data_IF_082782742912
#
_entry.id   IF_082782742912
#
_cell.length_a   1.000
_cell.length_b   1.000
_cell.length_c   1.000
_cell.angle_alpha   90.00
_cell.angle_beta   90.00
_cell.angle_gamma   90.00
#
_symmetry.space_group_name_H-M   'P 1'
#
loop_
_entity.id
_entity.type
_entity.pdbx_description
1 polymer ?
#
# COMPACT_ATOMS: atom_id res chain seq x y z
N UNK A 1 19.32 23.49 12.42
CA UNK A 1 18.88 24.55 11.76
C UNK A 1 17.00 24.93 12.25
N UNK A 2 16.64 26.55 12.44
CA UNK A 2 15.76 26.68 12.68
C UNK A 2 14.34 26.56 11.69
N UNK A 3 12.99 26.31 12.07
CA UNK A 3 11.82 26.19 11.38
C UNK A 3 12.07 27.33 10.39
N UNK A 4 11.78 27.18 9.02
CA UNK A 4 11.46 28.03 7.90
C UNK A 4 10.39 29.13 8.87
N UNK A 5 10.02 30.16 8.21
CA UNK A 5 8.52 30.79 8.79
C UNK A 5 7.40 30.06 7.81
N UNK A 6 6.47 30.30 8.52
CA UNK A 6 4.86 29.97 8.08
C UNK A 6 5.05 30.22 6.38
N UNK A 7 5.08 31.18 6.03
CA UNK A 7 4.70 31.57 4.45
C UNK A 7 6.70 30.81 3.27
N UNK A 8 7.22 30.37 3.81
CA UNK A 8 8.37 29.66 3.21
C UNK A 8 8.16 28.19 3.23
N UNK A 9 7.87 27.64 4.25
CA UNK A 9 7.61 26.34 4.42
C UNK A 9 6.77 25.52 3.42
N UNK A 10 7.06 24.11 2.70
CA UNK A 10 6.90 23.65 2.16
C UNK A 10 5.35 23.32 2.68
N UNK A 11 4.47 23.16 1.63
CA UNK A 11 2.67 22.86 1.96
C UNK A 11 2.65 21.52 1.80
N UNK A 12 2.03 20.88 2.25
CA UNK A 12 2.30 18.86 2.06
C UNK A 12 0.61 18.69 2.07
N UNK A 13 0.64 17.51 1.38
CA UNK A 13 -0.59 16.51 1.59
C UNK A 13 0.18 15.23 1.81
N UNK A 14 -1.19 14.13 2.61
CA UNK A 14 -0.79 13.36 3.20
C UNK A 14 -1.79 12.23 2.52
N UNK A 15 -1.38 11.31 1.32
CA UNK A 15 -2.22 9.90 1.31
C UNK A 15 -2.13 9.14 2.07
N UNK A 16 -3.94 8.28 2.33
CA UNK A 16 -3.64 6.86 3.28
C UNK A 16 -3.34 5.89 2.15
N UNK A 17 -2.61 5.23 1.91
CA UNK A 17 -2.51 4.47 1.39
C UNK A 17 -2.73 3.11 2.08
N UNK A 18 -3.48 2.20 0.91
CA UNK A 18 -3.62 0.54 1.28
C UNK A 18 -2.75 -0.55 0.34
N UNK A 19 -2.22 -1.33 1.21
CA UNK A 19 -1.93 -2.34 0.53
C UNK A 19 -2.13 -3.48 0.82
N UNK A 20 -2.04 -4.45 -0.39
CA UNK A 20 -2.94 -5.51 -0.27
C UNK A 20 -1.39 -6.56 -0.96
N UNK A 21 -1.36 -8.02 -0.31
CA UNK A 21 -0.40 -9.09 -0.71
C UNK A 21 -0.64 -10.45 -0.07
N UNK A 22 -0.14 -11.05 -1.03
CA UNK A 22 0.19 -12.60 -0.78
C UNK A 22 0.10 -13.02 0.83
N UNK A 23 -0.47 -13.70 1.67
CA UNK A 23 -0.52 -14.16 3.41
C UNK A 23 1.33 -14.03 4.10
N UNK A 24 2.04 -14.90 3.02
CA UNK A 24 3.32 -15.18 3.24
C UNK A 24 4.30 -14.01 3.17
N UNK A 25 3.71 -12.75 2.53
CA UNK A 25 4.42 -11.39 1.98
C UNK A 25 4.95 -11.10 3.18
N UNK A 26 6.24 -10.44 2.85
CA UNK A 26 7.20 -10.08 4.01
C UNK A 26 7.74 -8.13 3.28
N UNK A 27 6.63 -6.82 3.58
CA UNK A 27 6.78 -5.90 2.96
C UNK A 27 7.20 -4.63 3.82
N UNK A 28 8.20 -4.90 3.97
CA UNK A 28 9.07 -3.55 5.05
C UNK A 28 8.74 -2.17 4.42
N UNK A 29 8.70 -1.11 5.49
CA UNK A 29 8.32 0.81 5.34
C UNK A 29 9.52 0.75 4.33
N UNK A 30 11.01 0.50 4.33
CA UNK A 30 12.19 0.75 3.42
C UNK A 30 12.12 0.30 2.33
N UNK A 31 11.95 -0.69 1.85
CA UNK A 31 11.56 -1.31 0.84
C UNK A 31 10.59 -0.17 -0.43
N UNK A 32 9.32 -0.52 0.75
CA UNK A 32 8.01 0.30 -0.22
C UNK A 32 8.33 1.80 -0.50
N UNK A 33 9.17 2.87 0.44
CA UNK A 33 9.77 3.69 0.33
C UNK A 33 10.64 3.87 -0.66
N UNK A 34 11.41 2.80 -0.89
CA UNK A 34 12.71 2.46 -1.77
C UNK A 34 12.13 2.51 -3.32
N UNK A 35 10.68 0.84 -3.78
CA UNK A 35 10.11 1.46 -4.55
C UNK A 35 9.20 2.70 -5.07
N UNK A 36 8.36 2.82 -4.11
CA UNK A 36 7.88 4.61 -3.96
C UNK A 36 8.39 5.67 -5.15
N UNK A 37 9.75 5.63 -4.87
CA UNK A 37 11.10 6.74 -5.39
C UNK A 37 10.82 5.97 -7.23
N UNK A 38 11.46 4.34 -7.24
CA UNK A 38 11.60 4.21 -8.28
C UNK A 38 10.62 4.75 -9.48
N UNK A 39 9.28 4.21 -9.19
CA UNK A 39 7.97 4.25 -9.82
C UNK A 39 7.89 6.13 -9.81
N UNK A 40 8.57 6.83 -9.04
CA UNK A 40 7.94 8.33 -9.51
C UNK A 40 9.10 8.67 -9.94
N UNK A 41 10.38 8.47 -9.87
CA UNK A 41 11.42 8.37 -11.35
C UNK A 41 10.91 7.65 -12.79
N UNK A 42 10.47 6.59 -12.95
CA UNK A 42 10.26 6.03 -14.05
C UNK A 42 8.91 6.29 -14.29
N UNK A 43 8.26 6.79 -13.86
CA UNK A 43 6.95 7.55 -14.71
C UNK A 43 6.65 8.99 -14.68
N UNK A 44 7.41 9.87 -13.89
CA UNK A 44 7.60 11.60 -13.91
C UNK A 44 8.89 12.24 -14.07
N UNK A 45 10.33 11.09 -13.80
CA UNK A 45 11.77 11.59 -14.24
C UNK A 45 11.83 12.06 -12.98
N UNK A 46 13.39 12.68 -12.73
CA UNK A 46 14.18 13.10 -11.18
C UNK A 46 13.25 13.93 -11.23
N UNK A 47 13.57 15.34 -12.20
CA UNK A 47 12.93 16.58 -11.70
C UNK A 47 11.56 16.18 -11.09
N UNK A 48 10.49 15.60 -11.41
CA UNK A 48 8.95 15.34 -11.46
C UNK A 48 9.06 14.52 -9.93
N UNK A 49 9.59 14.04 -9.94
CA UNK A 49 9.93 12.90 -8.56
C UNK A 49 10.48 14.13 -7.52
N UNK A 50 10.98 14.67 -7.73
CA UNK A 50 12.21 15.90 -6.86
C UNK A 50 10.88 16.82 -6.46
N UNK A 51 10.13 17.40 -7.71
CA UNK A 51 9.09 18.18 -6.70
C UNK A 51 7.50 17.53 -6.43
N UNK A 52 7.16 16.57 -6.38
CA UNK A 52 6.80 15.24 -5.64
C UNK A 52 6.77 15.38 -4.51
N UNK A 53 8.15 14.99 -3.96
CA UNK A 53 9.02 14.79 -2.63
C UNK A 53 7.78 13.68 -1.55
N UNK A 54 7.66 12.45 -2.50
CA UNK A 54 6.91 11.37 -1.94
C UNK A 54 8.00 10.73 -0.93
N UNK A 55 7.14 10.77 0.46
CA UNK A 55 8.13 10.01 1.66
C UNK A 55 6.95 9.74 2.34
N UNK A 56 7.51 8.06 2.50
CA UNK A 56 6.37 7.69 3.81
C UNK A 56 6.87 8.18 5.33
N UNK A 57 5.33 8.28 5.30
CA UNK A 57 5.34 8.85 6.85
C UNK A 57 5.43 7.59 7.91
N UNK A 58 4.33 7.34 7.81
CA UNK A 58 3.70 5.91 8.70
C UNK A 58 3.88 4.71 7.74
N UNK A 59 3.98 3.31 8.44
CA UNK A 59 3.92 2.48 7.32
C UNK A 59 3.51 1.09 8.69
N UNK A 60 2.66 -0.04 8.28
CA UNK A 60 2.17 -1.06 8.87
C UNK A 60 1.98 -2.16 7.90
N UNK A 61 2.59 -3.16 8.14
CA UNK A 61 2.60 -4.36 7.37
C UNK A 61 2.29 -5.80 7.35
N UNK A 62 1.37 -6.32 7.67
CA UNK A 62 1.26 -8.05 8.27
C UNK A 62 0.31 -8.60 7.82
N UNK A 63 0.15 -10.17 7.85
CA UNK A 63 -0.44 -11.08 7.44
C UNK A 63 -0.74 -10.98 5.94
N UNK A 64 -0.56 -9.96 5.30
CA UNK A 64 -0.29 -9.53 3.74
C UNK A 64 -1.65 -8.94 3.36
N UNK A 65 -1.32 -7.83 4.49
CA UNK A 65 -2.18 -6.39 4.47
C UNK A 65 -1.61 -5.44 5.57
N UNK A 66 -1.66 -3.96 5.05
CA UNK A 66 -1.55 -3.22 5.46
C UNK A 66 -1.58 -1.93 5.04
N UNK A 67 -0.64 -1.07 5.58
CA UNK A 67 -1.24 0.59 5.11
C UNK A 67 0.11 1.51 5.39
N UNK A 68 0.39 2.69 4.43
CA UNK A 68 0.89 3.25 4.44
C UNK A 68 0.53 4.74 4.25
N UNK A 69 1.21 6.11 5.34
CA UNK A 69 0.81 7.42 5.01
C UNK A 69 2.00 7.84 3.92
N UNK A 70 1.86 8.43 2.80
CA UNK A 70 2.76 8.70 1.93
C UNK A 70 2.37 10.53 1.87
N UNK A 71 3.35 11.35 2.12
CA UNK A 71 3.12 12.84 2.36
C UNK A 71 3.91 12.94 0.40
N UNK A 72 3.17 14.29 -0.09
CA UNK A 72 3.74 14.53 -1.13
C UNK A 72 3.65 16.07 -1.01
N UNK A 73 4.30 16.73 -1.79
CA UNK A 73 3.83 18.46 -1.48
C UNK A 73 2.48 18.76 -2.19
N UNK A 74 1.81 19.62 -1.67
CA UNK A 74 0.17 19.62 -2.16
C UNK A 74 0.08 19.96 -3.68
N UNK A 75 0.71 20.35 -4.42
CA UNK A 75 0.49 20.60 -5.83
C UNK A 75 0.32 19.49 -6.54
N UNK A 76 1.39 18.40 -5.81
CA UNK A 76 1.57 17.26 -6.66
C UNK A 76 1.11 16.11 -6.50
N UNK A 77 -0.71 15.89 -5.62
CA UNK A 77 -1.34 15.32 -5.20
C UNK A 77 -1.83 14.08 -6.56
N UNK A 78 -1.84 14.36 -7.71
CA UNK A 78 -2.78 13.49 -8.64
C UNK A 78 -1.24 13.17 -9.43
N UNK A 79 -0.02 13.64 -9.37
CA UNK A 79 1.16 12.94 -9.78
C UNK A 79 1.48 11.90 -8.52
N UNK A 80 1.20 12.35 -7.40
CA UNK A 80 1.99 11.28 -5.95
C UNK A 80 0.53 9.96 -6.04
N UNK A 81 -0.88 10.31 -7.19
CA UNK A 81 -1.24 9.58 -7.53
C UNK A 81 -1.14 8.14 -8.17
N UNK A 82 -0.60 8.96 -9.14
CA UNK A 82 -0.07 8.03 -10.55
C UNK A 82 0.70 7.18 -10.14
N UNK A 83 1.56 8.10 -9.64
CA UNK A 83 3.04 6.97 -9.24
C UNK A 83 2.87 5.64 -8.59
N UNK A 84 1.82 6.24 -6.89
CA UNK A 84 1.76 5.14 -6.14
C UNK A 84 0.54 4.10 -6.75
N UNK A 85 -0.02 4.32 -8.40
CA UNK A 85 -0.36 2.73 -9.03
C UNK A 85 -0.21 2.69 -10.21
N UNK A 86 1.53 2.81 -10.43
CA UNK A 86 2.71 2.09 -11.06
C UNK A 86 2.84 1.15 -10.04
N UNK A 87 2.89 1.41 -8.90
CA UNK A 87 3.58 0.11 -8.09
C UNK A 87 2.62 -1.61 -8.01
N UNK A 88 3.26 -2.33 -8.71
CA UNK A 88 2.73 -3.80 -8.76
C UNK A 88 4.02 -4.69 -8.01
N UNK A 89 4.78 -4.44 -7.62
CA UNK A 89 5.62 -5.56 -6.22
C UNK A 89 6.65 -4.13 -5.66
N UNK A 90 6.88 -4.91 -4.75
CA UNK A 90 8.44 -4.33 -3.18
C UNK A 90 9.16 -5.67 -2.95
N UNK A 91 10.56 -5.41 -3.89
CA UNK A 91 11.11 -6.46 -3.28
C UNK A 91 11.06 -8.15 -3.50
N UNK A 92 10.47 -8.06 -4.84
CA UNK A 92 9.84 -9.27 -5.34
C UNK A 92 8.67 -9.46 -4.64
N UNK A 93 8.12 -9.16 -3.99
CA UNK A 93 6.49 -9.62 -3.23
C UNK A 93 5.45 -8.76 -3.95
N UNK A 94 4.68 -9.60 -4.99
CA UNK A 94 3.46 -8.57 -5.26
C UNK A 94 2.89 -8.02 -4.65
N UNK A 95 2.34 -6.32 -5.19
CA UNK A 95 1.10 -5.72 -3.99
C UNK A 95 0.33 -5.31 -4.77
N UNK A 96 -1.03 -4.92 -4.32
CA UNK A 96 -1.74 -4.47 -4.67
C UNK A 96 -1.62 -2.42 -4.30
N UNK A 97 -1.86 -1.88 -4.74
CA UNK A 97 -2.00 -0.29 -3.76
C UNK A 97 -3.16 0.29 -4.19
N UNK A 98 -3.33 0.76 -3.18
CA UNK A 98 -5.01 1.69 -3.22
C UNK A 98 -4.80 3.03 -2.33
N UNK A 99 -4.93 3.91 -3.04
CA UNK A 99 -5.31 5.54 -2.47
C UNK A 99 -6.98 5.06 -1.89
N UNK A 100 -6.85 5.38 -0.22
CA UNK A 100 -8.40 5.36 0.56
C UNK A 100 -8.62 7.30 0.23
N UNK A 101 -7.71 8.05 0.58
CA UNK A 101 -8.11 9.28 0.90
C UNK A 101 -6.84 9.86 0.92
N UNK A 102 -7.08 11.89 0.82
CA UNK A 102 -6.26 12.34 1.38
C UNK A 102 -6.09 13.50 2.64
N UNK A 103 -5.55 13.71 3.09
CA UNK A 103 -5.77 14.85 4.32
C UNK A 103 -4.87 16.02 4.18
N UNK A 104 -4.85 17.09 5.03
CA UNK A 104 -3.82 18.02 5.44
C UNK A 104 -2.78 17.79 6.56
N UNK A 105 -2.64 16.58 7.59
CA UNK A 105 -2.31 16.54 8.48
C UNK A 105 -2.20 15.09 8.42
N UNK A 106 -1.18 14.22 9.08
CA UNK A 106 -0.89 12.66 9.17
C UNK A 106 -2.57 12.31 9.96
N UNK A 107 -2.65 12.81 10.89
CA UNK A 107 -3.16 12.61 12.13
C UNK A 107 -4.41 12.30 11.15
N UNK A 108 -5.19 13.69 10.67
CA UNK A 108 -6.94 13.38 10.08
C UNK A 108 -6.35 12.17 9.03
N UNK A 109 -5.27 12.23 8.56
CA UNK A 109 -5.41 10.89 7.49
C UNK A 109 -5.74 9.44 8.08
N UNK A 110 -4.57 9.49 9.29
CA UNK A 110 -5.06 8.06 10.20
C UNK A 110 -6.42 8.26 10.35
N UNK A 111 -7.11 8.98 11.10
CA UNK A 111 -8.33 9.42 11.71
C UNK A 111 -9.28 8.30 10.61
N UNK A 112 -9.17 9.20 9.75
CA UNK A 112 -10.16 9.08 8.37
C UNK A 112 -10.17 8.05 7.73
N UNK A 113 -9.12 7.29 7.56
CA UNK A 113 -8.97 6.23 6.45
C UNK A 113 -8.11 5.15 7.00
N UNK A 114 -7.55 4.84 8.03
CA UNK A 114 -6.53 3.76 8.21
C UNK A 114 -6.96 3.47 9.59
N UNK A 115 -7.99 3.93 10.56
CA UNK A 115 -8.14 2.83 11.63
C UNK A 115 -9.06 2.33 11.84
N UNK A 116 -9.83 2.12 11.01
CA UNK A 116 -10.25 0.67 10.71
C UNK A 116 -9.17 -0.42 11.02
N UNK A 117 -9.93 -1.54 11.71
CA UNK A 117 -9.44 -2.45 12.28
C UNK A 117 -9.15 -3.32 11.06
N UNK A 118 -7.69 -3.87 10.76
CA UNK A 118 -7.26 -5.03 9.86
C UNK A 118 -8.50 -6.11 10.15
N UNK A 119 -8.91 -6.26 8.58
CA UNK A 119 -10.17 -7.40 8.76
C UNK A 119 -9.25 -8.86 9.51
N UNK A 120 -10.11 -9.21 9.99
CA UNK A 120 -9.51 -10.86 9.99
C UNK A 120 -9.57 -11.91 9.30
N UNK A 121 -7.84 -12.29 9.44
CA UNK A 121 -7.89 -13.40 8.76
C UNK A 121 -8.12 -14.49 9.01
N UNK A 122 -9.20 -15.76 8.62
CA UNK A 122 -9.12 -17.11 9.27
C UNK A 122 -8.11 -18.02 8.24
N UNK A 123 -7.57 -19.23 8.79
CA UNK A 123 -7.06 -20.20 7.93
C UNK A 123 -8.15 -21.41 8.00
N UNK A 124 -8.15 -21.69 6.48
CA UNK A 124 -9.36 -23.13 6.58
C UNK A 124 -8.74 -24.04 5.64
N UNK A 125 -9.32 -24.80 5.52
CA UNK A 125 -8.98 -26.17 4.44
C UNK A 125 -10.40 -25.82 3.53
N UNK A 126 -9.93 -25.52 2.01
CA UNK A 126 -10.98 -25.33 0.76
C UNK A 126 -11.09 -26.77 -0.09
N UNK A 127 -12.60 -26.99 -0.50
CA UNK A 127 -12.34 -27.65 -2.18
C UNK A 127 -11.38 -26.67 -2.76
N UNK A 128 -10.60 -26.44 -3.59
CA UNK A 128 -10.11 -26.08 -4.86
C UNK A 128 -9.88 -26.56 -5.88
N UNK A 129 -10.18 -26.99 -7.01
CA UNK A 129 -9.61 -27.67 -8.60
C UNK A 129 -10.21 -28.89 -7.89
N UNK A 130 -10.66 -29.63 -7.45
CA UNK A 130 -11.49 -30.59 -6.93
C UNK A 130 -10.26 -31.64 -6.24
N UNK A 131 -9.59 -30.59 -5.15
CA UNK A 131 -8.51 -31.02 -4.17
C UNK A 131 -8.65 -30.24 -2.87
N UNK A 132 -8.72 -30.81 -1.62
CA UNK A 132 -8.50 -29.99 -0.45
C UNK A 132 -6.77 -29.21 -0.44
N UNK A 133 -7.20 -27.87 0.07
CA UNK A 133 -6.27 -26.90 -0.06
C UNK A 133 -6.15 -26.24 1.02
N UNK A 134 -5.07 -25.59 1.97
CA UNK A 134 -5.38 -24.71 2.50
C UNK A 134 -5.62 -23.28 1.75
N UNK A 135 -6.34 -22.69 2.31
CA UNK A 135 -6.39 -21.03 2.01
C UNK A 135 -7.00 -20.13 3.26
N UNK A 136 -6.68 -18.98 2.70
CA UNK A 136 -6.59 -17.94 3.86
C UNK A 136 -7.56 -16.85 3.41
N UNK A 137 -8.29 -16.55 3.95
CA UNK A 137 -10.12 -16.06 4.03
C UNK A 137 -9.52 -14.55 4.52
N UNK A 138 -10.15 -13.50 3.50
CA UNK A 138 -10.19 -11.96 4.15
C UNK A 138 -11.10 -11.24 3.41
N UNK A 139 -12.25 -11.14 4.19
CA UNK A 139 -13.75 -10.25 3.95
C UNK A 139 -14.19 -10.75 2.15
N UNK A 140 -14.55 -12.19 2.19
CA UNK A 140 -14.95 -12.40 0.71
C UNK A 140 -13.84 -13.01 -0.17
N UNK A 141 -12.29 -12.49 0.10
CA UNK A 141 -11.38 -12.73 -0.71
C UNK A 141 -10.79 -14.00 -0.14
N UNK A 142 -10.03 -15.28 -0.94
CA UNK A 142 -9.43 -16.11 -0.40
C UNK A 142 -8.14 -16.87 -1.41
N UNK A 143 -7.18 -16.44 -0.56
CA UNK A 143 -5.92 -17.04 -1.19
C UNK A 143 -5.54 -17.95 -0.85
N UNK A 144 -5.75 -19.29 -2.34
CA UNK A 144 -6.07 -20.32 -1.73
C UNK A 144 -4.20 -20.94 -2.41
N UNK A 145 -3.79 -21.39 -0.99
CA UNK A 145 -2.06 -22.29 -1.35
C UNK A 145 -2.43 -23.75 -2.65
N UNK A 146 -2.04 -23.09 -3.78
CA UNK A 146 -1.87 -24.37 -5.01
C UNK A 146 -0.31 -24.46 -5.34
N UNK A 147 0.09 -25.85 -5.06
CA UNK A 147 1.33 -26.16 -4.86
C UNK A 147 2.61 -25.05 -4.31
N UNK A 148 3.39 -24.09 -4.83
CA UNK A 148 4.00 -23.62 -4.63
C UNK A 148 4.10 -22.23 -4.59
N UNK A 149 2.72 -21.58 -4.97
CA UNK A 149 2.24 -20.67 -5.35
C UNK A 149 0.90 -19.98 -4.40
N UNK A 150 0.13 -18.90 -4.40
CA UNK A 150 -1.07 -18.64 -3.99
C UNK A 150 -1.88 -18.15 -4.89
N UNK A 151 -2.73 -18.65 -5.09
CA UNK A 151 -4.24 -18.26 -6.47
C UNK A 151 -5.12 -17.57 -5.19
N UNK A 152 -5.69 -16.52 -6.06
CA UNK A 152 -6.66 -15.53 -5.42
C UNK A 152 -8.02 -15.96 -6.06
N UNK A 153 -9.36 -16.27 -5.44
CA UNK A 153 -10.24 -17.17 -5.24
C UNK A 153 -11.38 -16.53 -4.66
N UNK A 154 -12.44 -16.51 -4.45
CA UNK A 154 -13.64 -16.04 -3.85
C UNK A 154 -14.36 -16.86 -3.41
N UNK A 155 -15.75 -17.08 -2.75
CA UNK A 155 -16.39 -17.89 -2.09
C UNK A 155 -17.10 -18.62 -3.52
N UNK A 156 -17.48 -17.78 -4.40
CA UNK A 156 -18.19 -18.73 -5.90
C UNK A 156 -17.14 -19.38 -6.19
N UNK A 157 -15.80 -19.60 -6.01
CA UNK A 157 -14.66 -20.52 -6.69
C UNK A 157 -14.56 -21.78 -5.64
N UNK A 158 -15.19 -21.85 -4.59
CA UNK A 158 -14.60 -23.06 -4.01
C UNK A 158 -15.59 -23.80 -3.99
#
# INVERSE_FOLDING_TARGET
>A
MKHLPKHLRPRWRYLAVELEAWPDAEVGRRAFQRELWFAAQNLVGDAGSAEADLSVVRFSFDDGMGHAIVRAHRGEVDRARAVLACLDGVDGAEVGVRVRGVSGTVRACEEKYIRRRPEPSDQRNVVFENAERRAVGRDGRIDVRADDAFVGATELDL
#
